data_IF_780450912843
#
_entry.id   IF_780450912843
#
_cell.length_a   1.000
_cell.length_b   1.000
_cell.length_c   1.000
_cell.angle_alpha   90.00
_cell.angle_beta   90.00
_cell.angle_gamma   90.00
#
_symmetry.space_group_name_H-M   'P 1'
#
loop_
_entity.id
_entity.type
_entity.pdbx_description
1 polymer ?
#
# COMPACT_ATOMS: atom_id res chain seq x y z
N UNK A 1 3.57 5.45 44.99
CA UNK A 1 3.63 7.00 44.36
C UNK A 1 4.43 6.45 42.81
N UNK A 2 3.32 6.70 41.53
CA UNK A 2 3.29 6.13 40.15
C UNK A 2 4.32 6.48 39.41
N UNK A 3 4.91 5.27 38.48
CA UNK A 3 5.69 5.28 37.63
C UNK A 3 5.03 6.29 36.84
N UNK A 4 6.24 7.49 36.27
CA UNK A 4 6.41 8.67 35.75
C UNK A 4 6.93 7.60 34.26
N UNK A 5 5.71 7.69 33.33
CA UNK A 5 5.81 6.75 31.84
C UNK A 5 6.80 7.55 30.87
N UNK A 6 8.04 7.23 30.61
CA UNK A 6 8.52 7.50 29.78
C UNK A 6 7.59 8.00 28.24
N UNK A 7 7.38 9.07 27.93
CA UNK A 7 7.39 9.52 26.96
C UNK A 7 7.88 9.20 25.90
N UNK A 8 8.46 8.29 24.97
CA UNK A 8 9.68 8.15 23.68
C UNK A 8 8.93 9.54 22.76
N UNK A 9 10.12 10.41 22.08
CA UNK A 9 9.55 11.29 21.02
C UNK A 9 9.03 9.79 20.08
N UNK A 10 8.07 9.36 19.79
CA UNK A 10 7.82 8.92 18.29
C UNK A 10 7.78 9.85 17.13
N UNK A 11 9.20 8.99 16.72
CA UNK A 11 10.21 9.38 15.42
C UNK A 11 9.03 9.80 14.28
N UNK A 12 8.30 10.69 14.09
CA UNK A 12 6.95 11.30 13.15
C UNK A 12 8.29 11.23 11.59
N UNK A 13 8.71 10.20 11.36
CA UNK A 13 9.90 9.89 10.21
C UNK A 13 9.13 10.94 9.11
N UNK A 14 9.78 12.07 8.80
CA UNK A 14 9.31 12.97 7.74
C UNK A 14 9.59 12.37 6.43
N UNK A 15 8.92 11.84 5.81
CA UNK A 15 9.04 11.36 4.34
C UNK A 15 10.27 11.95 3.85
N UNK A 16 11.31 10.91 3.54
CA UNK A 16 12.36 11.41 2.93
C UNK A 16 12.37 11.57 1.38
N UNK A 17 11.82 12.43 1.27
CA UNK A 17 11.98 12.88 -0.32
C UNK A 17 13.14 12.56 -1.46
N UNK A 18 13.29 10.87 -1.36
CA UNK A 18 14.35 10.20 -2.95
C UNK A 18 13.75 11.18 -3.94
N UNK A 19 14.49 12.23 -4.52
CA UNK A 19 15.16 12.68 -5.76
C UNK A 19 14.97 11.49 -6.86
N UNK A 20 14.20 11.17 -7.10
CA UNK A 20 14.29 9.50 -7.59
C UNK A 20 12.85 9.06 -7.99
N UNK A 21 13.00 8.39 -9.41
CA UNK A 21 12.66 7.95 -10.30
C UNK A 21 11.68 6.47 -9.16
N UNK A 22 11.85 6.42 -8.34
CA UNK A 22 11.08 5.57 -7.56
C UNK A 22 9.31 5.66 -6.74
N UNK A 23 8.70 4.98 -7.01
CA UNK A 23 7.06 5.47 -6.43
C UNK A 23 7.05 5.96 -4.88
N UNK A 24 6.55 6.95 -4.65
CA UNK A 24 5.65 7.13 -3.34
C UNK A 24 4.96 6.55 -2.94
N UNK A 25 3.97 5.66 -3.54
CA UNK A 25 2.54 5.39 -3.34
C UNK A 25 2.41 3.97 -4.10
N UNK A 26 1.65 3.29 -3.64
CA UNK A 26 0.76 2.41 -4.64
C UNK A 26 -0.31 2.33 -4.93
N UNK A 27 -0.82 2.30 -6.33
CA UNK A 27 -2.68 2.56 -6.53
C UNK A 27 -2.91 1.03 -6.24
N UNK A 28 -3.63 0.77 -5.76
CA UNK A 28 -4.74 -0.51 -6.06
C UNK A 28 -6.17 0.05 -6.11
N UNK A 29 -6.68 -1.35 -6.38
CA UNK A 29 -8.47 -1.29 -7.05
C UNK A 29 -8.44 -2.06 -5.54
N UNK A 30 -9.32 -1.39 -5.20
CA UNK A 30 -10.16 -2.14 -3.69
C UNK A 30 -11.29 -2.89 -3.57
N UNK A 31 -11.45 -4.30 -3.96
CA UNK A 31 -13.31 -4.20 -4.02
C UNK A 31 -13.68 -5.19 -3.04
N UNK A 32 -14.82 -5.03 -2.26
CA UNK A 32 -15.35 -5.80 -1.15
C UNK A 32 -15.53 -7.23 -1.68
N UNK A 33 -15.12 -8.18 -0.57
CA UNK A 33 -15.68 -9.19 -0.67
C UNK A 33 -16.77 -9.57 -0.48
N UNK A 34 -17.66 -11.06 -0.97
CA UNK A 34 -18.84 -11.40 -0.99
C UNK A 34 -19.17 -11.80 0.61
N UNK A 35 -20.30 -11.02 0.67
CA UNK A 35 -21.19 -11.72 2.08
C UNK A 35 -19.95 -11.32 3.41
N UNK A 36 -19.80 -9.87 3.31
CA UNK A 36 -18.23 -10.03 4.47
C UNK A 36 -17.09 -10.21 4.49
N UNK A 37 -17.31 -10.72 3.44
CA UNK A 37 -15.55 -11.59 2.96
C UNK A 37 -14.10 -10.63 3.31
N UNK A 38 -12.61 -11.02 3.05
CA UNK A 38 -12.43 -10.09 3.12
C UNK A 38 -12.02 -9.18 1.95
N UNK A 39 -11.80 -7.97 1.75
CA UNK A 39 -11.75 -7.39 0.71
C UNK A 39 -10.19 -7.63 -0.25
N UNK A 40 -10.76 -7.80 -1.63
CA UNK A 40 -9.36 -8.09 -2.65
C UNK A 40 -9.01 -6.29 -2.51
N UNK A 41 -7.55 -6.35 -2.60
CA UNK A 41 -6.43 -5.19 -2.47
C UNK A 41 -5.47 -5.46 -3.88
N UNK A 42 -5.97 -5.04 -5.24
CA UNK A 42 -4.88 -5.55 -6.32
C UNK A 42 -4.07 -4.43 -6.51
N UNK A 43 -2.85 -4.52 -6.89
CA UNK A 43 -2.09 -3.10 -6.88
C UNK A 43 -2.29 -3.50 -8.78
N UNK A 44 -2.57 -1.85 -9.02
CA UNK A 44 -2.81 -2.09 -10.30
C UNK A 44 -1.98 -0.88 -11.12
N UNK A 45 -0.98 0.05 -10.49
CA UNK A 45 0.01 1.05 -10.51
C UNK A 45 1.06 1.88 -9.34
N UNK A 46 1.47 3.00 -9.57
CA UNK A 46 1.91 3.50 -8.68
C UNK A 46 1.77 4.75 -8.95
N UNK A 47 2.18 5.47 -7.65
CA UNK A 47 2.10 7.36 -8.03
C UNK A 47 3.43 7.99 -7.09
N UNK A 48 3.40 8.94 -7.70
CA UNK A 48 4.64 9.51 -7.64
C UNK A 48 4.44 11.15 -6.87
N UNK A 49 4.69 11.27 -5.73
CA UNK A 49 4.40 12.70 -5.53
C UNK A 49 5.41 13.71 -6.22
N UNK A 50 4.42 14.69 -6.87
CA UNK A 50 4.99 16.08 -7.04
C UNK A 50 6.46 16.81 -6.33
N UNK A 51 7.40 17.57 -6.57
CA UNK A 51 7.89 18.53 -5.96
C UNK A 51 7.73 19.65 -4.72
N UNK A 52 6.47 19.67 -5.45
CA UNK A 52 5.13 21.10 -4.87
C UNK A 52 4.75 19.85 -3.32
N UNK A 53 4.95 18.64 -3.34
CA UNK A 53 4.05 17.61 -2.81
C UNK A 53 2.54 18.20 -2.48
N UNK A 54 2.23 18.85 -3.75
CA UNK A 54 0.94 19.11 -3.56
C UNK A 54 -0.18 18.35 -4.37
N UNK A 55 0.44 17.35 -4.98
CA UNK A 55 0.05 16.27 -6.58
C UNK A 55 0.67 15.11 -6.62
N UNK A 56 0.27 14.48 -6.88
CA UNK A 56 0.61 12.85 -7.38
C UNK A 56 0.23 12.86 -8.60
N UNK A 57 1.66 12.36 -9.48
CA UNK A 57 1.73 11.90 -10.75
C UNK A 57 1.12 10.51 -10.67
N UNK A 58 -0.16 9.52 -11.07
CA UNK A 58 -0.35 8.48 -10.99
C UNK A 58 0.47 7.73 -12.25
N UNK A 59 0.65 6.50 -12.65
CA UNK A 59 0.62 5.63 -13.60
C UNK A 59 0.15 4.41 -13.58
N UNK A 60 -0.65 3.78 -14.18
CA UNK A 60 -1.57 2.63 -14.19
C UNK A 60 -0.71 1.48 -15.10
N UNK A 61 -1.00 0.07 -14.54
CA UNK A 61 -0.05 -0.69 -15.31
C UNK A 61 -1.17 -1.73 -15.80
N UNK A 62 -2.66 -1.48 -15.54
CA UNK A 62 -3.52 -2.27 -15.30
C UNK A 62 -4.72 -1.45 -15.49
N UNK A 63 -6.39 -1.06 -15.79
CA UNK A 63 -7.15 -0.62 -15.70
C UNK A 63 -8.37 -1.59 -15.23
N UNK A 64 -8.73 -1.29 -13.77
CA UNK A 64 -9.95 -1.69 -13.23
C UNK A 64 -11.20 -1.99 -14.04
N UNK A 65 -11.73 -3.01 -14.51
CA UNK A 65 -12.83 -3.32 -15.01
C UNK A 65 -13.65 -3.85 -13.66
N UNK A 66 -14.84 -3.00 -14.02
CA UNK A 66 -16.01 -3.30 -13.04
C UNK A 66 -16.01 -2.89 -11.81
N UNK A 67 -16.66 -2.73 -10.58
CA UNK A 67 -16.99 -1.95 -9.23
C UNK A 67 -16.32 -2.27 -8.39
N UNK A 68 -15.57 -1.07 -7.51
CA UNK A 68 -14.72 -1.02 -6.47
C UNK A 68 -14.14 0.19 -6.60
N UNK A 69 -13.31 0.42 -5.56
CA UNK A 69 -12.57 1.65 -5.19
C UNK A 69 -11.10 1.82 -5.52
N UNK A 70 -10.73 2.57 -6.31
CA UNK A 70 -8.95 3.18 -6.60
C UNK A 70 -8.56 3.92 -4.82
N UNK A 71 -7.73 3.06 -4.58
CA UNK A 71 -7.03 3.84 -3.36
C UNK A 71 -5.63 3.95 -3.77
N UNK A 72 -5.15 4.90 -3.08
CA UNK A 72 -3.47 5.48 -3.13
C UNK A 72 -2.94 5.21 -1.87
N UNK A 73 -2.04 4.58 -1.36
CA UNK A 73 -0.80 4.67 -0.25
C UNK A 73 -0.11 4.93 0.05
N UNK A 74 0.93 5.81 0.51
CA UNK A 74 2.51 5.13 0.65
C UNK A 74 3.20 4.03 0.19
N UNK A 75 3.74 3.53 0.10
CA UNK A 75 4.40 2.01 0.31
C UNK A 75 4.95 1.99 1.41
N UNK A 76 4.93 1.16 2.50
CA UNK A 76 5.72 0.76 3.47
C UNK A 76 6.79 -0.11 2.60
N UNK A 77 7.71 -0.13 3.23
CA UNK A 77 8.91 -0.97 2.34
C UNK A 77 8.59 -2.49 3.21
N UNK A 78 7.77 -3.35 2.36
CA UNK A 78 7.72 -4.56 2.40
C UNK A 78 8.97 -5.16 2.42
N UNK A 79 9.33 -5.31 3.48
CA UNK A 79 10.65 -6.37 3.74
C UNK A 79 10.27 -7.83 2.84
N UNK A 80 11.16 -8.30 1.80
CA UNK A 80 10.85 -9.65 0.69
C UNK A 80 10.45 -10.81 1.40
N UNK A 81 9.11 -10.43 1.11
CA UNK A 81 8.84 -12.24 2.23
C UNK A 81 6.89 -12.49 1.91
N UNK A 82 6.39 -12.54 0.70
CA UNK A 82 4.84 -13.33 0.66
C UNK A 82 5.33 -14.29 -0.53
N UNK A 83 6.13 -15.26 -0.59
CA UNK A 83 5.64 -16.66 -1.18
C UNK A 83 4.60 -16.82 -1.76
N UNK A 84 4.45 -16.57 -2.72
CA UNK A 84 2.78 -17.73 -3.67
C UNK A 84 2.77 -19.02 -2.81
N UNK A 85 2.18 -19.29 -2.23
CA UNK A 85 1.82 -20.61 -1.67
C UNK A 85 0.43 -20.83 -2.86
N UNK A 86 1.20 -21.87 -3.79
CA UNK A 86 0.28 -22.30 -4.55
C UNK A 86 -0.24 -23.45 -3.85
N UNK A 87 -1.41 -23.15 -3.70
CA UNK A 87 -2.41 -24.44 -3.15
C UNK A 87 -2.60 -25.83 -4.40
N UNK A 88 -1.34 -26.32 -3.94
CA UNK A 88 -1.78 -27.83 -4.15
C UNK A 88 -2.88 -28.69 -4.06
N UNK A 89 -4.16 -29.34 -4.64
CA UNK A 89 -4.74 -29.47 -3.96
C UNK A 89 -4.39 -31.14 -4.89
N UNK A 90 -3.82 -31.66 -4.09
CA UNK A 90 -4.16 -33.39 -4.10
C UNK A 90 -4.82 -34.05 -4.15
N UNK A 91 -5.45 -34.76 -5.07
CA UNK A 91 -6.34 -36.08 -4.38
C UNK A 91 -6.25 -37.58 -3.84
N UNK A 92 -6.83 -37.68 -2.97
CA UNK A 92 -7.38 -39.33 -2.53
C UNK A 92 -7.85 -39.51 -2.20
#
# INVERSE_FOLDING_TARGET
>A
MDAASRNKPTKVTAMAQSKGSKPTHGVFHVREGKKGGKGFWTRIGAAWMHDDSKGLNIMFDLFPVGDGKIVVRVEEPKSNGDTATEGEGEQA
#
